data_IF_947812455775
#
_entry.id   IF_947812455775
#
_cell.length_a   1.000
_cell.length_b   1.000
_cell.length_c   1.000
_cell.angle_alpha   90.00
_cell.angle_beta   90.00
_cell.angle_gamma   90.00
#
_symmetry.space_group_name_H-M   'P 1'
#
loop_
_entity.id
_entity.type
_entity.pdbx_description
1 polymer ?
#
# COMPACT_ATOMS: atom_id res chain seq x y z
N UNK A 1 5.68 13.40 3.22
CA UNK A 1 6.70 12.07 3.04
C UNK A 1 7.59 12.25 4.36
N UNK A 2 7.40 13.20 4.96
CA UNK A 2 8.34 13.52 6.62
C UNK A 2 8.67 11.84 6.46
N UNK A 3 7.87 11.34 7.24
CA UNK A 3 7.37 10.16 7.49
C UNK A 3 8.72 8.79 7.58
N UNK A 4 8.48 9.06 6.27
CA UNK A 4 9.27 8.18 5.33
C UNK A 4 10.61 7.91 5.38
N UNK A 5 11.13 9.23 5.47
CA UNK A 5 12.51 10.21 5.49
C UNK A 5 12.98 10.04 6.64
N UNK A 6 12.15 10.12 7.72
CA UNK A 6 12.32 9.90 9.32
C UNK A 6 12.87 8.24 9.74
N UNK A 7 12.06 7.64 8.94
CA UNK A 7 11.93 5.85 8.75
C UNK A 7 13.61 5.67 8.63
N UNK A 8 13.82 5.94 7.19
CA UNK A 8 15.16 5.92 6.64
C UNK A 8 16.42 6.27 7.11
N UNK A 9 16.78 7.65 7.74
CA UNK A 9 16.91 8.03 9.25
C UNK A 9 17.36 7.30 10.13
N UNK A 10 16.30 6.89 10.35
CA UNK A 10 16.25 6.30 11.82
C UNK A 10 17.15 5.24 11.83
N UNK A 11 16.75 4.18 10.81
CA UNK A 11 17.15 2.79 10.80
C UNK A 11 18.97 2.97 10.41
N UNK A 12 18.88 4.33 9.82
CA UNK A 12 20.36 4.24 9.36
C UNK A 12 21.29 4.57 10.69
N UNK A 13 20.71 5.49 11.29
CA UNK A 13 21.67 5.60 12.99
C UNK A 13 21.42 4.64 13.78
N UNK A 14 20.29 3.80 14.32
CA UNK A 14 20.12 3.55 15.26
C UNK A 14 19.91 1.37 14.70
N UNK A 15 20.19 0.96 13.47
CA UNK A 15 19.54 -0.17 13.02
C UNK A 15 20.64 -0.96 13.69
N UNK A 16 20.65 -1.99 13.80
CA UNK A 16 21.23 -3.34 14.04
C UNK A 16 21.97 -3.58 12.58
N UNK A 17 23.01 -4.29 13.05
CA UNK A 17 23.70 -4.95 11.35
C UNK A 17 23.43 -6.56 11.99
N UNK A 18 22.55 -6.97 10.55
CA UNK A 18 22.00 -8.62 10.57
C UNK A 18 22.58 -8.92 9.32
N UNK A 19 22.89 -10.65 9.28
CA UNK A 19 22.75 -10.99 8.19
C UNK A 19 21.54 -11.47 7.47
N UNK A 20 21.26 -11.58 6.46
CA UNK A 20 20.19 -12.08 5.64
C UNK A 20 20.26 -13.03 4.69
N UNK A 21 19.17 -14.15 3.81
CA UNK A 21 19.00 -15.00 2.94
C UNK A 21 19.85 -14.67 1.89
N UNK A 22 19.74 -13.34 1.05
CA UNK A 22 20.93 -13.26 0.07
C UNK A 22 22.29 -12.74 0.20
N UNK A 23 22.64 -12.88 1.93
CA UNK A 23 24.17 -12.75 2.03
C UNK A 23 24.55 -10.99 1.97
N UNK A 24 23.69 -10.26 0.95
CA UNK A 24 24.18 -8.75 1.42
C UNK A 24 24.44 -7.95 2.84
N UNK A 25 23.70 -8.86 3.65
CA UNK A 25 23.44 -7.79 4.95
C UNK A 25 22.39 -6.78 4.83
N UNK A 26 21.88 -6.39 6.12
CA UNK A 26 21.07 -5.36 6.36
C UNK A 26 21.29 -4.35 7.61
N UNK A 27 20.97 -2.95 8.08
CA UNK A 27 20.34 -2.50 8.95
C UNK A 27 19.33 -2.69 9.44
N UNK A 28 18.66 -2.90 10.36
CA UNK A 28 17.15 -3.14 10.88
C UNK A 28 17.08 -2.72 12.25
N UNK A 29 15.62 -2.89 11.86
CA UNK A 29 14.75 -2.24 13.39
C UNK A 29 13.94 -3.12 13.26
N UNK A 30 13.24 -3.42 14.64
CA UNK A 30 11.89 -4.86 14.75
C UNK A 30 10.68 -3.36 15.81
N UNK A 31 9.74 -3.57 14.86
CA UNK A 31 8.79 -2.57 15.15
C UNK A 31 8.51 -0.95 14.67
N UNK A 32 8.28 -0.60 14.06
CA UNK A 32 8.22 0.79 13.94
C UNK A 32 6.82 1.20 13.06
N UNK A 33 6.04 2.42 13.31
CA UNK A 33 4.66 2.45 12.47
C UNK A 33 4.77 4.23 11.91
N UNK A 34 3.96 4.37 10.80
CA UNK A 34 3.89 5.41 9.68
C UNK A 34 2.87 5.76 9.66
N UNK A 35 2.12 7.38 9.69
CA UNK A 35 0.60 7.49 9.12
C UNK A 35 0.97 8.43 8.33
N UNK A 36 0.09 8.25 7.22
CA UNK A 36 -0.36 9.06 6.15
C UNK A 36 -1.87 9.81 6.47
N UNK A 37 -2.38 10.76 6.49
CA UNK A 37 -3.28 11.40 6.13
C UNK A 37 -3.58 11.74 4.66
N UNK A 38 -4.33 10.84 4.34
CA UNK A 38 -4.86 10.74 3.10
C UNK A 38 -5.71 12.26 2.24
N UNK A 39 -6.06 13.09 3.52
CA UNK A 39 -6.98 14.15 2.96
C UNK A 39 -5.63 15.30 2.54
N UNK A 40 -4.67 15.13 3.12
CA UNK A 40 -3.21 16.31 2.68
C UNK A 40 -2.63 15.64 1.50
N UNK A 41 -3.09 14.64 1.00
CA UNK A 41 -2.68 14.35 -0.98
C UNK A 41 -2.09 12.54 -0.45
N UNK A 42 -1.88 12.08 -1.91
CA UNK A 42 -1.37 10.67 -1.90
C UNK A 42 0.13 10.98 -1.75
N UNK A 43 0.02 9.56 -0.79
CA UNK A 43 1.20 9.41 -0.40
C UNK A 43 2.29 8.96 -1.14
N UNK A 44 2.71 9.30 -2.53
CA UNK A 44 3.74 9.23 -3.33
C UNK A 44 5.24 9.97 -2.89
N UNK A 45 6.29 8.83 -2.82
CA UNK A 45 7.62 9.82 -2.80
C UNK A 45 8.25 10.21 -3.64
N UNK A 46 8.89 11.55 -3.20
CA UNK A 46 8.85 12.99 -3.93
C UNK A 46 10.26 13.12 -4.01
N UNK A 47 11.20 12.20 -3.08
CA UNK A 47 12.48 12.72 -3.14
C UNK A 47 13.20 11.26 -4.42
N UNK A 48 12.59 10.56 -4.50
CA UNK A 48 12.97 9.78 -5.94
C UNK A 48 11.51 9.20 -6.73
N UNK A 49 12.10 9.38 -7.96
CA UNK A 49 10.91 9.16 -8.70
C UNK A 49 10.48 7.28 -8.58
N UNK A 50 9.23 7.41 -8.05
CA UNK A 50 8.70 6.36 -7.83
C UNK A 50 7.77 5.52 -9.29
N UNK A 51 7.53 4.36 -10.12
CA UNK A 51 6.95 3.76 -10.56
C UNK A 51 5.60 3.45 -10.42
N UNK A 52 4.80 4.47 -10.50
CA UNK A 52 3.31 4.66 -10.26
C UNK A 52 1.99 3.24 -11.01
N UNK A 53 3.16 3.49 -12.39
CA UNK A 53 2.31 2.05 -13.36
C UNK A 53 2.59 0.92 -12.63
N UNK A 54 3.38 0.79 -12.41
CA UNK A 54 3.30 -0.86 -11.69
C UNK A 54 2.83 -1.15 -10.36
N UNK A 55 2.74 -0.31 -9.53
CA UNK A 55 1.87 -0.14 -8.34
C UNK A 55 0.18 -0.43 -8.58
N UNK A 56 0.07 0.43 -9.29
CA UNK A 56 -1.64 0.09 -9.86
C UNK A 56 -1.84 -0.89 -10.84
N UNK A 57 -0.84 -1.68 -11.10
CA UNK A 57 -1.07 -3.06 -12.34
C UNK A 57 -1.05 -4.16 -11.10
N UNK A 58 0.15 -3.82 -10.51
CA UNK A 58 0.43 -4.83 -9.10
C UNK A 58 -1.28 -5.02 -8.24
N UNK A 59 -1.59 -3.93 -7.45
CA UNK A 59 -2.58 -4.27 -6.43
C UNK A 59 -3.74 -4.15 -7.85
N UNK A 60 -4.41 -4.13 -8.68
CA UNK A 60 -5.37 -4.37 -9.54
C UNK A 60 -5.06 -6.09 -10.21
N UNK A 61 -4.22 -6.39 -10.06
CA UNK A 61 -3.39 -7.77 -10.05
C UNK A 61 -3.93 -8.57 -9.29
N UNK A 62 -3.43 -8.21 -7.69
CA UNK A 62 -4.15 -8.39 -6.42
C UNK A 62 -5.68 -8.86 -6.24
N UNK A 63 -6.33 -7.41 -6.46
CA UNK A 63 -7.34 -7.82 -6.68
C UNK A 63 -8.84 -8.72 -7.64
N UNK A 64 -7.83 -8.82 -8.57
CA UNK A 64 -8.22 -9.69 -9.73
C UNK A 64 -8.27 -11.63 -9.01
N UNK A 65 -7.39 -11.58 -8.15
CA UNK A 65 -7.11 -13.12 -7.54
C UNK A 65 -6.31 -14.01 -8.09
N UNK A 66 -5.34 -12.99 -9.19
CA UNK A 66 -4.64 -13.91 -10.27
C UNK A 66 -3.51 -14.10 -9.23
N UNK A 67 -2.77 -15.33 -9.44
CA UNK A 67 -1.05 -15.84 -9.54
C UNK A 67 -0.15 -15.84 -10.37
N UNK A 68 -0.49 -15.85 -11.60
CA UNK A 68 0.17 -15.97 -12.72
C UNK A 68 0.67 -14.36 -13.15
N UNK A 69 1.84 -13.91 -13.63
CA UNK A 69 2.55 -13.14 -14.01
C UNK A 69 1.93 -12.48 -15.41
N UNK A 70 1.14 -13.32 -16.10
CA UNK A 70 1.24 -12.79 -17.01
C UNK A 70 0.08 -11.30 -17.73
N UNK A 71 -0.30 -11.14 -16.88
CA UNK A 71 -1.14 -9.88 -16.88
C UNK A 71 -0.47 -8.67 -16.75
N UNK A 72 0.36 -8.72 -15.95
CA UNK A 72 1.88 -7.82 -15.03
C UNK A 72 2.79 -7.63 -16.63
N UNK A 73 3.01 -8.53 -17.47
CA UNK A 73 3.59 -8.87 -18.05
C UNK A 73 3.39 -8.54 -19.37
N UNK A 74 1.63 -8.36 -20.09
CA UNK A 74 1.43 -7.70 -21.19
C UNK A 74 0.82 -5.92 -20.93
N UNK A 75 0.81 -5.72 -19.54
CA UNK A 75 1.16 -4.20 -19.37
C UNK A 75 2.05 -3.97 -19.28
N UNK A 76 3.51 -4.51 -19.43
CA UNK A 76 5.13 -4.02 -18.93
C UNK A 76 5.41 -3.47 -17.92
N UNK A 77 5.14 -4.46 -16.84
CA UNK A 77 5.31 -4.41 -15.31
C UNK A 77 6.03 -5.65 -14.78
N UNK A 78 7.26 -5.99 -14.32
CA UNK A 78 8.27 -6.73 -14.61
C UNK A 78 8.75 -7.05 -12.92
N UNK A 79 8.25 -6.25 -12.06
CA UNK A 79 8.48 -6.29 -10.85
C UNK A 79 8.35 -7.82 -10.28
N UNK A 80 8.23 -8.44 -10.86
CA UNK A 80 7.61 -10.14 -9.73
C UNK A 80 8.17 -11.12 -10.66
N UNK A 81 8.66 -10.51 -11.87
CA UNK A 81 9.83 -12.10 -12.63
C UNK A 81 10.88 -12.43 -12.15
N UNK A 82 11.22 -12.43 -11.30
CA UNK A 82 12.57 -12.86 -10.66
C UNK A 82 12.05 -13.72 -9.73
N UNK A 83 10.82 -13.84 -9.36
CA UNK A 83 10.12 -15.01 -8.05
C UNK A 83 9.13 -15.79 -9.31
N UNK A 84 8.87 -15.59 -10.40
CA UNK A 84 8.02 -16.49 -10.96
C UNK A 84 8.49 -17.78 -11.27
N UNK A 85 7.99 -18.62 -11.89
CA UNK A 85 8.44 -20.31 -12.67
C UNK A 85 8.58 -19.92 -14.22
N UNK A 86 8.68 -21.38 -14.62
CA UNK A 86 8.81 -20.72 -16.03
C UNK A 86 7.36 -20.79 -16.72
N UNK A 87 6.46 -21.30 -16.07
CA UNK A 87 4.70 -20.69 -16.60
C UNK A 87 4.45 -19.44 -16.23
N UNK A 88 5.46 -19.01 -15.20
CA UNK A 88 4.86 -17.40 -14.59
C UNK A 88 4.31 -17.44 -13.52
N UNK A 89 4.02 -18.65 -13.31
CA UNK A 89 3.49 -18.66 -11.96
C UNK A 89 4.09 -18.73 -10.36
N UNK A 90 3.06 -17.88 -9.03
CA UNK A 90 3.66 -17.12 -8.01
C UNK A 90 3.31 -18.48 -6.68
N UNK A 91 2.48 -19.31 -7.18
CA UNK A 91 1.81 -20.28 -6.31
C UNK A 91 0.79 -19.24 -5.66
N UNK A 92 0.12 -19.75 -4.79
CA UNK A 92 -1.15 -18.79 -3.83
C UNK A 92 -0.56 -17.72 -3.38
N UNK A 93 0.00 -17.05 -3.79
CA UNK A 93 0.23 -15.57 -2.81
C UNK A 93 -0.93 -14.81 -3.13
N UNK A 94 -0.81 -13.74 -2.40
CA UNK A 94 -1.85 -12.42 -2.00
C UNK A 94 -2.95 -12.67 -2.87
N UNK A 95 -3.17 -12.03 -3.87
CA UNK A 95 -4.32 -12.31 -4.97
C UNK A 95 -4.93 -13.67 -4.32
N UNK A 96 -4.82 -14.35 -4.54
CA UNK A 96 -5.46 -15.78 -4.55
C UNK A 96 -5.83 -15.67 -2.73
N UNK A 97 -4.86 -15.46 -1.82
CA UNK A 97 -5.58 -15.31 -0.45
C UNK A 97 -6.16 -14.51 -0.10
N UNK A 98 -6.63 -13.41 -0.69
CA UNK A 98 -7.15 -12.11 -0.68
C UNK A 98 -8.67 -12.85 -1.33
N UNK A 99 -9.03 -13.47 -2.27
CA UNK A 99 -9.89 -13.40 -3.47
C UNK A 99 -10.70 -14.64 -3.35
N UNK A 100 -9.67 -15.94 -3.03
CA UNK A 100 -10.32 -17.45 -2.74
C UNK A 100 -9.57 -18.29 -2.10
N UNK A 101 -9.36 -17.54 -0.79
CA UNK A 101 -9.13 -18.17 0.35
C UNK A 101 -10.06 -19.50 0.70
N UNK A 102 -9.14 -20.88 0.19
CA UNK A 102 -9.67 -21.78 0.55
C UNK A 102 -10.03 -22.75 2.26
N UNK A 103 -11.19 -22.82 2.60
CA UNK A 103 -11.73 -22.76 3.90
C UNK A 103 -12.00 -24.39 3.84
N UNK A 104 -12.33 -24.72 5.31
CA UNK A 104 -12.84 -25.99 5.51
C UNK A 104 -14.16 -26.17 5.00
N UNK A 105 -13.70 -27.77 4.08
CA UNK A 105 -15.05 -27.96 3.45
C UNK A 105 -15.01 -27.81 2.01
N UNK A 106 -13.65 -27.11 1.21
CA UNK A 106 -13.88 -26.77 -0.15
C UNK A 106 -14.36 -25.02 -0.34
N UNK A 107 -15.43 -24.40 1.23
CA UNK A 107 -15.90 -23.33 1.04
C UNK A 107 -14.59 -22.25 0.54
N UNK A 108 -15.25 -21.48 -0.54
CA UNK A 108 -14.20 -19.95 -0.80
C UNK A 108 -14.43 -19.17 -0.42
N UNK A 109 -13.33 -18.40 0.31
CA UNK A 109 -13.63 -16.94 1.24
C UNK A 109 -13.56 -15.91 0.05
N UNK A 110 -14.22 -15.11 -0.04
CA UNK A 110 -13.50 -13.74 -0.94
C UNK A 110 -13.78 -12.72 0.17
N UNK A 111 -12.33 -12.34 0.65
CA UNK A 111 -12.06 -11.57 2.14
C UNK A 111 -12.53 -10.13 1.27
N UNK A 112 -12.01 -9.96 0.25
CA UNK A 112 -12.13 -8.25 0.04
C UNK A 112 -13.68 -8.12 -0.05
N UNK A 113 -14.33 -9.00 -0.65
CA UNK A 113 -15.83 -8.77 -0.77
C UNK A 113 -16.69 -8.93 0.27
N UNK A 114 -16.06 -10.06 1.25
CA UNK A 114 -16.56 -9.98 2.54
C UNK A 114 -16.56 -8.66 3.31
N UNK A 115 -15.33 -7.96 3.48
CA UNK A 115 -15.17 -7.02 4.43
C UNK A 115 -15.77 -5.27 3.85
N UNK A 116 -16.21 -5.68 2.43
CA UNK A 116 -16.72 -3.97 1.43
C UNK A 116 -17.92 -4.43 2.21
N UNK A 117 -19.00 -5.75 2.26
CA UNK A 117 -19.71 -5.47 2.40
C UNK A 117 -20.40 -5.47 3.97
N UNK A 118 -19.43 -5.53 4.50
CA UNK A 118 -19.22 -5.38 6.45
C UNK A 118 -19.31 -3.90 6.24
N UNK A 119 -18.44 -3.03 5.70
CA UNK A 119 -17.89 -1.87 5.37
C UNK A 119 -19.37 -1.00 5.21
N UNK A 120 -20.47 -1.74 4.50
CA UNK A 120 -21.26 -1.15 4.08
C UNK A 120 -22.90 -1.12 4.81
N UNK A 121 -22.67 -2.42 5.50
CA UNK A 121 -23.58 -2.95 6.55
C UNK A 121 -23.55 -2.55 7.78
N UNK A 122 -22.34 -3.00 8.25
CA UNK A 122 -21.79 -2.75 9.66
C UNK A 122 -20.60 -2.22 9.77
N UNK A 123 -20.60 -0.75 9.56
CA UNK A 123 -19.13 0.07 9.45
C UNK A 123 -18.67 0.06 11.00
N UNK A 124 -18.99 -0.31 12.18
CA UNK A 124 -18.28 -0.29 13.05
C UNK A 124 -17.57 -1.60 13.67
N UNK A 125 -17.91 -2.62 12.68
CA UNK A 125 -17.08 -3.70 13.22
C UNK A 125 -15.65 -4.20 13.16
N UNK A 126 -15.47 -4.50 14.12
CA UNK A 126 -13.52 -4.55 14.47
C UNK A 126 -13.06 -6.16 14.01
N UNK A 127 -14.06 -6.80 13.02
CA UNK A 127 -13.60 -7.82 12.40
C UNK A 127 -13.27 -7.24 10.45
N UNK A 128 -13.02 -6.48 10.55
CA UNK A 128 -12.85 -5.69 9.31
C UNK A 128 -11.11 -6.13 8.60
N UNK A 129 -11.13 -7.56 8.60
CA UNK A 129 -9.47 -7.84 8.34
C UNK A 129 -9.05 -8.71 7.15
N UNK A 130 -8.70 -8.53 6.36
CA UNK A 130 -8.18 -9.47 5.33
C UNK A 130 -6.14 -9.93 5.36
N UNK A 131 -5.81 -11.50 5.40
CA UNK A 131 -4.57 -11.79 5.44
C UNK A 131 -4.71 -12.45 4.09
N UNK A 132 -3.42 -12.54 4.30
CA UNK A 132 -2.32 -12.84 3.09
C UNK A 132 -1.71 -14.12 3.65
N UNK A 133 -1.22 -14.50 4.96
CA UNK A 133 -0.60 -14.51 5.53
C UNK A 133 -1.37 -16.36 6.09
N UNK A 134 -1.83 -16.87 4.89
CA UNK A 134 -2.02 -18.68 5.34
C UNK A 134 -1.22 -19.69 5.73
N UNK A 135 -0.62 -20.33 6.62
CA UNK A 135 0.36 -20.84 7.24
C UNK A 135 -0.07 -22.11 6.57
N UNK A 136 -0.86 -22.83 6.24
CA UNK A 136 -0.81 -24.10 5.43
C UNK A 136 -0.78 -23.85 3.94
N UNK A 137 -0.44 -22.69 3.42
CA UNK A 137 -0.58 -22.49 1.84
C UNK A 137 0.99 -21.90 1.73
N UNK A 138 1.81 -21.67 3.02
CA UNK A 138 3.19 -21.25 2.92
C UNK A 138 4.02 -21.84 1.91
N UNK A 139 4.40 -22.98 2.06
CA UNK A 139 5.09 -23.51 1.37
C UNK A 139 4.90 -23.95 -0.31
N UNK A 140 4.11 -23.48 -0.42
CA UNK A 140 3.71 -23.11 -1.96
C UNK A 140 3.85 -22.44 -2.60
N UNK A 141 3.71 -20.82 -1.96
CA UNK A 141 4.26 -19.62 -2.16
C UNK A 141 5.45 -19.65 -2.72
N UNK A 142 6.03 -19.08 -3.85
CA UNK A 142 7.11 -18.78 -4.30
C UNK A 142 7.67 -17.38 -3.60
N UNK A 143 6.95 -16.53 -2.79
CA UNK A 143 7.42 -15.74 -1.86
C UNK A 143 6.52 -15.83 -0.79
N UNK A 144 6.44 -15.86 0.26
CA UNK A 144 5.86 -15.71 1.51
C UNK A 144 5.49 -14.24 1.68
N UNK A 145 4.64 -14.01 1.95
CA UNK A 145 3.86 -12.41 1.91
C UNK A 145 4.29 -11.76 3.24
N UNK A 146 5.09 -10.76 2.26
CA UNK A 146 5.60 -9.61 3.24
C UNK A 146 4.40 -8.55 4.27
N UNK A 147 3.89 -8.45 3.25
CA UNK A 147 2.16 -7.61 3.42
C UNK A 147 1.12 -8.75 3.98
N UNK A 148 1.62 -9.17 5.67
CA UNK A 148 0.65 -10.13 5.92
C UNK A 148 -0.32 -9.93 6.22
N UNK A 149 -0.75 -8.82 7.08
CA UNK A 149 -2.30 -8.91 7.10
C UNK A 149 -2.63 -7.38 7.00
N UNK A 150 -3.90 -6.65 6.48
CA UNK A 150 -4.24 -5.33 6.65
C UNK A 150 -5.89 -5.20 7.52
N UNK A 151 -6.11 -3.86 8.19
CA UNK A 151 -7.59 -4.13 8.68
C UNK A 151 -8.05 -2.57 8.29
N UNK A 152 -9.37 -2.42 8.13
CA UNK A 152 -9.85 -1.45 7.89
C UNK A 152 -10.76 -1.03 9.35
N UNK A 153 -10.43 0.40 9.16
CA UNK A 153 -11.65 1.10 10.52
C UNK A 153 -12.13 2.19 10.04
N UNK A 154 -13.31 2.48 10.79
CA UNK A 154 -14.43 3.86 9.84
C UNK A 154 -14.41 4.46 11.28
N UNK A 155 -14.33 5.98 10.90
CA UNK A 155 -14.45 7.19 12.11
C UNK A 155 -15.99 7.50 11.91
N UNK A 156 -17.03 7.72 12.67
CA UNK A 156 -18.08 8.42 12.56
C UNK A 156 -17.68 10.24 11.78
N UNK A 157 -18.52 10.71 11.23
CA UNK A 157 -18.51 12.05 10.37
C UNK A 157 -17.81 13.16 11.47
N UNK A 158 -16.85 13.85 11.32
CA UNK A 158 -16.69 14.98 12.42
C UNK A 158 -17.51 15.86 12.51
N UNK A 159 -18.69 16.14 12.81
CA UNK A 159 -19.24 17.23 13.24
C UNK A 159 -18.60 18.87 12.96
N UNK A 160 -18.39 19.38 12.17
CA UNK A 160 -17.18 20.28 12.09
C UNK A 160 -17.89 21.54 12.91
N UNK A 161 -17.72 22.34 13.88
CA UNK A 161 -18.03 23.52 14.61
C UNK A 161 -17.92 24.76 14.03
N UNK A 162 -18.76 25.34 13.82
CA UNK A 162 -19.04 26.63 13.02
C UNK A 162 -17.26 27.56 13.23
N UNK A 163 -16.59 27.36 14.06
CA UNK A 163 -15.18 27.81 13.91
C UNK A 163 -14.14 27.19 12.93
N UNK A 164 -14.76 25.84 12.47
CA UNK A 164 -13.80 25.30 11.63
C UNK A 164 -13.78 25.58 10.04
N UNK A 165 -15.08 26.40 10.06
CA UNK A 165 -15.84 27.01 8.84
C UNK A 165 -15.19 28.29 7.81
N UNK A 166 -14.68 29.11 9.32
CA UNK A 166 -13.96 30.25 9.00
C UNK A 166 -12.50 30.21 8.89
N UNK A 167 -11.55 28.56 9.11
CA UNK A 167 -10.59 28.47 8.77
C UNK A 167 -10.45 27.86 7.28
N UNK A 168 -10.56 28.36 6.61
CA UNK A 168 -9.93 27.77 5.03
C UNK A 168 -8.56 28.09 4.57
N UNK A 169 -7.97 26.78 5.06
CA UNK A 169 -6.61 26.69 3.50
C UNK A 169 -7.19 26.01 2.90
N UNK A 170 -7.06 26.32 1.54
CA UNK A 170 -7.36 25.65 0.07
C UNK A 170 -7.43 24.25 0.65
N UNK A 171 -8.00 23.16 0.80
CA UNK A 171 -7.94 22.19 0.46
C UNK A 171 -7.99 21.23 -0.63
N UNK A 172 -7.25 20.51 -1.75
CA UNK A 172 -7.08 20.62 -3.18
C UNK A 172 -8.21 19.62 -3.92
N UNK A 173 -9.53 19.57 -3.03
CA UNK A 173 -10.52 18.77 -3.58
C UNK A 173 -11.34 19.57 -3.52
N UNK A 174 -11.52 20.31 -4.86
CA UNK A 174 -12.58 21.08 -5.16
C UNK A 174 -13.87 20.18 -5.36
N UNK A 175 -15.14 20.71 -4.81
CA UNK A 175 -16.60 20.64 -5.27
C UNK A 175 -17.51 19.36 -4.64
N UNK A 176 -17.32 19.06 -3.04
CA UNK A 176 -18.41 18.61 -2.95
C UNK A 176 -18.68 19.52 -1.61
N UNK A 177 -19.85 19.81 -1.00
CA UNK A 177 -19.67 20.01 0.16
C UNK A 177 -19.46 18.88 1.01
N UNK A 178 -19.05 18.74 2.06
CA UNK A 178 -18.30 17.71 3.02
C UNK A 178 -19.40 17.54 4.14
N UNK A 179 -20.42 16.86 3.71
CA UNK A 179 -21.88 16.86 4.46
C UNK A 179 -21.66 15.60 5.06
N UNK A 180 -21.40 14.85 6.44
CA UNK A 180 -21.42 13.73 7.06
C UNK A 180 -21.18 12.27 6.35
N UNK A 181 -20.20 12.33 5.87
CA UNK A 181 -19.55 10.98 5.22
C UNK A 181 -18.59 10.29 6.51
N UNK A 182 -18.61 9.02 6.86
CA UNK A 182 -17.42 8.69 7.47
C UNK A 182 -15.94 8.63 6.91
N UNK A 183 -15.13 8.20 7.58
CA UNK A 183 -13.87 8.68 6.96
C UNK A 183 -13.48 6.91 6.95
N UNK A 184 -12.94 6.22 6.10
CA UNK A 184 -12.12 5.17 6.04
C UNK A 184 -10.57 4.87 6.24
N UNK A 185 -9.87 4.48 7.26
CA UNK A 185 -8.72 4.13 7.29
C UNK A 185 -8.38 2.82 7.17
N UNK A 186 -7.04 2.67 6.89
CA UNK A 186 -6.38 1.64 6.90
C UNK A 186 -5.45 1.31 7.50
N UNK A 187 -5.01 -0.17 8.07
CA UNK A 187 -3.47 -0.30 8.50
C UNK A 187 -3.29 -1.70 8.50
N UNK A 188 -2.05 -1.56 7.53
CA UNK A 188 -1.02 -3.11 7.17
C UNK A 188 -0.03 -3.15 8.13
N UNK A 189 0.16 -4.48 8.43
CA UNK A 189 1.05 -4.72 9.04
C UNK A 189 1.79 -5.92 8.08
N UNK A 190 3.19 -5.24 7.82
CA UNK A 190 4.00 -5.70 7.33
C UNK A 190 5.13 -6.07 7.91
N UNK A 191 5.53 -7.69 7.93
CA UNK A 191 6.43 -8.59 8.37
C UNK A 191 8.16 -8.16 8.40
N UNK A 192 8.39 -7.71 6.89
CA UNK A 192 9.23 -7.50 6.68
C UNK A 192 9.37 -6.78 5.40
N UNK A 193 10.31 -5.70 5.57
CA UNK A 193 9.88 -4.51 4.48
C UNK A 193 11.57 -4.04 4.05
N UNK A 194 12.07 -3.99 2.78
CA UNK A 194 12.87 -3.30 2.60
C UNK A 194 12.72 -1.68 2.12
N UNK A 195 13.50 -0.71 3.22
CA UNK A 195 12.48 0.30 3.45
C UNK A 195 12.76 1.49 1.86
N UNK A 196 14.21 1.04 1.51
CA UNK A 196 14.28 1.84 0.11
C UNK A 196 13.63 1.23 -1.21
N UNK A 197 13.48 0.17 -1.47
CA UNK A 197 12.66 0.11 -2.63
C UNK A 197 11.03 -0.72 -2.72
N UNK A 198 10.95 -1.58 -1.70
CA UNK A 198 9.72 -2.13 -1.65
C UNK A 198 8.31 -1.29 -0.35
N UNK A 199 8.85 -0.67 0.41
CA UNK A 199 8.10 0.55 1.11
C UNK A 199 7.30 1.76 -0.04
N UNK A 200 8.46 2.38 -0.74
CA UNK A 200 7.74 3.75 -1.34
C UNK A 200 6.52 3.07 -2.46
N UNK A 201 6.35 1.65 -2.78
CA UNK A 201 5.40 0.97 -3.46
C UNK A 201 4.56 0.33 -2.75
N UNK A 202 4.64 0.31 -1.57
CA UNK A 202 3.73 -0.14 -0.56
C UNK A 202 2.84 0.86 0.26
N UNK A 203 3.43 2.04 0.29
CA UNK A 203 2.52 3.04 1.28
C UNK A 203 1.51 3.69 0.13
N UNK A 204 1.88 3.63 -1.59
CA UNK A 204 1.53 4.10 -2.16
C UNK A 204 0.33 3.21 -2.71
N UNK A 205 0.57 1.59 -2.61
CA UNK A 205 -0.88 0.85 -3.36
C UNK A 205 -1.33 0.69 -1.86
N UNK A 206 -1.41 0.53 -0.65
CA UNK A 206 -2.30 0.42 0.66
C UNK A 206 -3.26 1.98 0.58
N UNK A 207 -2.73 3.32 0.34
CA UNK A 207 -3.11 4.24 0.08
C UNK A 207 -3.79 4.24 -0.84
N UNK A 208 -3.64 3.87 -2.28
CA UNK A 208 -4.52 3.57 -3.34
C UNK A 208 -5.65 2.80 -2.87
N UNK A 209 -5.64 1.40 -2.52
CA UNK A 209 -6.24 0.47 -2.04
C UNK A 209 -7.51 0.85 -0.77
N UNK A 210 -7.14 2.13 -0.16
CA UNK A 210 -7.93 2.87 1.10
C UNK A 210 -8.76 3.63 -0.06
N UNK A 211 -8.08 4.14 -0.32
CA UNK A 211 -9.13 5.38 -1.64
C UNK A 211 -10.07 4.61 -2.14
N UNK A 212 -9.71 3.49 -3.19
CA UNK A 212 -10.84 2.86 -3.66
C UNK A 212 -11.71 2.10 -2.85
N UNK A 213 -11.48 1.46 -2.14
CA UNK A 213 -12.32 0.75 -0.80
C UNK A 213 -13.36 2.13 -0.27
N UNK A 214 -12.82 3.40 -0.19
CA UNK A 214 -13.82 4.58 0.53
C UNK A 214 -14.92 5.14 -0.51
N UNK A 215 -14.83 4.81 -1.67
CA UNK A 215 -15.04 5.31 -2.91
C UNK A 215 -16.27 4.30 -3.17
N UNK A 216 -16.19 2.78 -3.50
CA UNK A 216 -17.36 1.52 -3.54
C UNK A 216 -18.22 1.89 -1.89
N UNK A 217 -17.33 2.36 -1.37
CA UNK A 217 -18.27 2.15 0.38
C UNK A 217 -18.86 3.77 0.40
N UNK A 218 -19.03 4.60 -0.05
CA UNK A 218 -19.49 5.79 -0.12
C UNK A 218 -18.66 6.52 0.93
N UNK A 219 -17.74 6.25 1.29
CA UNK A 219 -16.81 6.88 2.50
C UNK A 219 -15.57 7.80 1.85
N UNK A 220 -15.16 9.03 3.36
CA UNK A 220 -14.04 9.57 2.99
C UNK A 220 -12.52 9.41 3.05
N UNK A 221 -11.29 8.98 2.58
CA UNK A 221 -10.15 8.20 2.61
C UNK A 221 -9.73 9.34 4.33
N UNK A 222 -9.40 8.29 5.42
CA UNK A 222 -9.23 8.47 6.29
C UNK A 222 -7.05 8.47 6.37
N UNK A 223 -6.77 7.59 7.10
CA UNK A 223 -5.11 7.76 7.50
C UNK A 223 -5.26 6.15 6.41
N UNK A 224 -3.91 6.29 5.89
CA UNK A 224 -3.05 5.28 5.70
C UNK A 224 -2.04 4.71 7.18
N UNK A 225 -1.96 3.57 7.73
CA UNK A 225 -0.96 3.52 8.86
C UNK A 225 -0.45 2.23 8.58
N UNK A 226 0.85 2.10 8.21
CA UNK A 226 2.26 0.80 7.67
C UNK A 226 2.65 0.94 9.57
N UNK A 227 2.53 -0.13 9.48
CA UNK A 227 3.19 -1.16 11.15
C UNK A 227 3.69 -2.04 10.20
N UNK A 228 5.38 -2.30 10.94
CA UNK A 228 6.22 -3.19 10.49
C UNK A 228 6.62 -4.42 11.38
N UNK A 229 6.80 -5.18 11.23
CA UNK A 229 8.36 -5.97 11.63
C UNK A 229 9.60 -6.02 11.57
N UNK A 230 10.21 -6.41 11.07
CA UNK A 230 11.53 -6.17 10.62
C UNK A 230 11.98 -4.97 9.66
N UNK A 231 11.78 -4.36 9.60
CA UNK A 231 12.31 -2.96 8.87
C UNK A 231 13.79 -2.59 8.27
N UNK A 232 13.74 -3.06 7.47
CA UNK A 232 15.31 -2.54 6.83
C UNK A 232 15.87 -2.06 6.03
N UNK A 233 17.56 -1.64 5.92
CA UNK A 233 17.78 -1.06 4.34
C UNK A 233 19.25 -1.84 4.27
N UNK A 234 19.06 -2.72 3.07
CA UNK A 234 20.13 -3.57 2.79
C UNK A 234 21.73 -3.10 2.54
N UNK A 235 22.47 -3.53 2.93
CA UNK A 235 23.82 -2.41 2.92
C UNK A 235 24.22 -1.91 1.78
N UNK A 236 23.94 -2.46 0.51
CA UNK A 236 24.04 -2.14 -0.76
C UNK A 236 23.20 -1.15 -1.20
N UNK A 237 22.47 -0.82 -0.19
CA UNK A 237 21.53 0.76 -0.60
C UNK A 237 21.96 1.90 0.23
N UNK A 238 23.09 1.79 0.71
CA UNK A 238 23.43 3.04 2.09
C UNK A 238 23.51 4.11 1.28
N UNK A 239 24.08 3.61 0.44
CA UNK A 239 24.93 5.39 -0.38
C UNK A 239 23.68 5.87 -0.86
N UNK A 240 22.65 4.93 -1.60
CA UNK A 240 21.40 5.04 -2.31
C UNK A 240 20.42 6.35 -1.15
N UNK A 241 20.36 5.50 0.25
CA UNK A 241 19.64 6.13 0.95
C UNK A 241 20.38 7.49 1.38
N UNK A 242 21.58 7.24 1.60
CA UNK A 242 22.07 8.88 1.40
C UNK A 242 22.43 9.97 0.89
N UNK A 243 22.05 9.73 -0.63
CA UNK A 243 21.09 10.63 -1.70
C UNK A 243 19.87 10.98 -1.24
N UNK A 244 19.21 9.93 -1.11
CA UNK A 244 17.73 10.55 -0.75
C UNK A 244 17.47 11.08 0.32
N UNK A 245 18.08 11.05 1.21
CA UNK A 245 17.91 11.85 2.73
C UNK A 245 18.87 13.45 2.48
N UNK A 246 19.56 13.14 1.79
CA UNK A 246 20.09 14.99 0.91
C UNK A 246 18.69 15.58 0.60
N UNK A 247 17.91 15.30 -0.21
CA UNK A 247 16.75 15.57 -1.12
C UNK A 247 15.55 16.15 0.15
N UNK A 248 15.40 17.35 -0.41
CA UNK A 248 13.87 17.93 -0.17
C UNK A 248 12.75 17.46 -0.81
N UNK A 249 11.79 16.98 0.43
CA UNK A 249 10.63 16.91 -0.15
C UNK A 249 9.68 17.51 -1.55
N UNK A 250 9.07 17.13 -2.38
CA UNK A 250 8.17 18.00 -2.96
C UNK A 250 6.19 18.14 -2.81
N UNK A 251 6.00 18.86 -2.69
CA UNK A 251 4.22 18.43 -1.97
C UNK A 251 3.60 17.13 -2.50
N UNK A 252 2.78 17.08 -1.91
CA UNK A 252 2.16 15.89 -2.14
C UNK A 252 1.19 15.63 -3.40
N UNK A 253 1.21 14.46 -4.59
CA UNK A 253 0.42 14.83 -5.44
C UNK A 253 -0.89 14.49 -4.64
N UNK A 254 -2.06 14.91 -6.04
CA UNK A 254 -3.21 14.44 -5.80
C UNK A 254 -3.67 13.10 -6.36
N UNK A 255 -4.10 11.56 -6.09
CA UNK A 255 -4.67 10.94 -7.12
C UNK A 255 -5.82 10.94 -6.65
N UNK A 256 -6.74 10.99 -8.49
CA UNK A 256 -8.26 10.88 -8.44
C UNK A 256 -8.44 9.64 -8.94
N UNK A 257 -9.45 9.24 -8.96
CA UNK A 257 -10.41 7.65 -8.94
C UNK A 257 -11.34 8.24 -9.76
N UNK A 258 -12.05 7.51 -10.81
CA UNK A 258 -12.71 7.50 -11.67
C UNK A 258 -14.53 7.62 -11.21
N UNK A 259 -14.82 8.53 -10.75
CA UNK A 259 -16.06 8.13 -9.78
C UNK A 259 -17.11 7.64 -9.84
N UNK A 260 -17.18 6.93 -11.37
CA UNK A 260 -18.43 6.06 -12.08
C UNK A 260 -18.28 4.94 -11.36
N UNK A 261 -16.96 4.49 -11.13
CA UNK A 261 -16.80 2.92 -10.85
C UNK A 261 -17.33 3.07 -9.20
N UNK A 262 -18.07 1.83 -9.03
CA UNK A 262 -19.20 1.56 -7.64
C UNK A 262 -18.89 0.18 -7.22
N UNK A 263 -17.92 -0.58 -8.19
CA UNK A 263 -17.65 -1.96 -7.97
C UNK A 263 -16.03 -1.91 -7.70
N UNK A 264 -15.52 -2.61 -6.83
CA UNK A 264 -13.84 -2.66 -6.95
C UNK A 264 -13.25 -3.26 -7.72
N UNK A 265 -13.62 -4.19 -8.09
CA UNK A 265 -13.11 -5.12 -9.13
C UNK A 265 -13.45 -4.85 -10.37
N UNK A 266 -14.12 -3.50 -10.88
CA UNK A 266 -14.28 -2.86 -12.31
C UNK A 266 -13.45 -1.74 -12.17
N UNK A 267 -12.26 -1.68 -11.41
CA UNK A 267 -11.63 -0.42 -11.57
C UNK A 267 -10.39 -1.03 -12.48
N UNK A 268 -9.95 -0.71 -13.92
CA UNK A 268 -9.42 -0.58 -14.69
C UNK A 268 -8.28 0.69 -14.30
N UNK A 269 -6.74 0.50 -15.01
CA UNK A 269 -5.64 1.19 -15.02
C UNK A 269 -6.21 2.69 -15.29
N UNK A 270 -6.77 2.94 -16.35
CA UNK A 270 -7.45 4.38 -16.72
C UNK A 270 -8.19 5.21 -16.25
N UNK A 271 -8.86 4.47 -14.61
CA UNK A 271 -9.59 5.07 -13.54
C UNK A 271 -8.67 5.84 -12.79
N UNK A 272 -6.95 6.21 -12.78
CA UNK A 272 -6.54 6.34 -11.71
C UNK A 272 -5.79 7.49 -12.57
N UNK A 273 -5.85 8.60 -11.72
CA UNK A 273 -5.73 10.01 -12.42
C UNK A 273 -4.29 10.42 -11.82
N UNK A 274 -3.43 10.61 -11.39
CA UNK A 274 -2.04 11.69 -10.81
C UNK A 274 -1.74 13.05 -10.93
N UNK A 275 -2.71 13.67 -10.29
CA UNK A 275 -2.16 15.23 -11.13
C UNK A 275 -0.86 15.63 -10.36
N UNK A 276 -0.28 16.65 -10.49
CA UNK A 276 0.82 17.82 -9.86
C UNK A 276 1.80 16.68 -9.00
N UNK A 277 1.89 15.54 -9.53
CA UNK A 277 3.32 15.05 -9.18
C UNK A 277 4.76 15.49 -9.83
N UNK A 278 5.72 15.76 -8.67
CA UNK A 278 6.87 16.52 -9.07
C UNK A 278 7.67 15.65 -8.16
N UNK A 279 9.07 15.44 -8.88
CA UNK A 279 9.73 14.37 -8.16
C UNK A 279 11.07 14.67 -8.47
N UNK A 280 12.12 14.42 -7.30
CA UNK A 280 13.44 14.44 -7.91
C UNK A 280 13.66 13.13 -8.94
N UNK A 281 14.90 12.63 -9.32
CA UNK A 281 15.32 12.06 -10.21
C UNK A 281 14.97 10.36 -9.88
N UNK A 282 14.86 9.48 -10.19
CA UNK A 282 14.93 8.17 -9.92
C UNK A 282 16.23 7.69 -8.96
N UNK A 283 16.26 6.63 -8.20
CA UNK A 283 18.15 6.56 -7.59
C UNK A 283 17.79 4.96 -8.12
N UNK A 284 18.79 4.44 -8.44
CA UNK A 284 18.49 3.07 -9.03
C UNK A 284 19.15 2.22 -7.78
N UNK A 285 18.98 1.10 -7.41
CA UNK A 285 19.56 0.15 -6.61
C UNK A 285 19.74 -1.38 -7.09
N UNK A 286 20.44 -2.26 -6.81
CA UNK A 286 20.16 -3.68 -7.21
C UNK A 286 18.96 -4.58 -6.49
N UNK A 287 18.06 -5.34 -6.91
CA UNK A 287 17.41 -5.78 -5.94
C UNK A 287 17.71 -6.94 -5.44
N UNK A 288 17.86 -7.12 -3.93
CA UNK A 288 18.58 -8.18 -3.36
C UNK A 288 17.38 -9.77 -3.45
N UNK A 289 17.78 -10.87 -4.13
CA UNK A 289 17.07 -11.96 -4.07
C UNK A 289 17.62 -13.40 -3.93
#
# INVERSE_FOLDING_TARGET
MQQYLDLLRHISENGAEKSDRTGTGTRSLFGYQMRFDLQKGFPLVTTKKVHLKSIIYELLWFLRGETNIAYLKENGVSIWDEWADEDGELGPVYGKQWRSWEGKDGKVIDQIADVINQLKTNPDSRRMIISAWNVGALPEMALMPCHTMFQFYTSPPTLRSESDIHRRTPAPFHGVERGGRRTLSCQLYQRSADVFLGVPFNIASYALLTMMVAQVCDMEPGEFIHTFGDVHIYNNHMEQVKLQLSRTPFSLPVMKLNPSVKNIFDFSYEDFKLENYESHPAIKAPVAV
#
